data_IF_934701601830
#
_entry.id   IF_934701601830
#
_cell.length_a   1.000
_cell.length_b   1.000
_cell.length_c   1.000
_cell.angle_alpha   90.00
_cell.angle_beta   90.00
_cell.angle_gamma   90.00
#
_symmetry.space_group_name_H-M   'P 1'
#
loop_
_entity.id
_entity.type
_entity.pdbx_description
1 polymer ?
#
# COMPACT_ATOMS: atom_id res chain seq x y z
N UNK A 1 6.83 -23.78 -16.47
CA UNK A 1 7.66 -22.91 -16.04
C UNK A 1 7.19 -21.71 -15.14
N UNK A 2 6.60 -21.60 -14.00
CA UNK A 2 6.34 -19.85 -13.69
C UNK A 2 7.86 -19.59 -12.52
N UNK A 3 8.55 -18.69 -13.35
CA UNK A 3 9.21 -18.02 -12.29
C UNK A 3 8.93 -16.84 -11.12
N UNK A 4 8.03 -17.57 -10.48
CA UNK A 4 7.82 -17.28 -9.18
C UNK A 4 8.75 -16.44 -8.20
N UNK A 5 9.72 -17.58 -8.10
CA UNK A 5 10.56 -17.06 -7.73
C UNK A 5 11.81 -15.67 -7.58
N UNK A 6 12.40 -15.31 -9.00
CA UNK A 6 12.95 -14.23 -8.87
C UNK A 6 11.82 -13.11 -9.25
N UNK A 7 10.58 -12.90 -9.09
CA UNK A 7 9.84 -11.40 -9.17
C UNK A 7 9.54 -10.89 -8.01
N UNK A 8 9.83 -11.27 -7.14
CA UNK A 8 9.68 -10.81 -5.62
C UNK A 8 10.54 -9.61 -5.38
N UNK A 9 11.82 -9.71 -5.61
CA UNK A 9 12.94 -9.04 -5.74
C UNK A 9 12.70 -7.95 -6.32
N UNK A 10 12.59 -8.21 -7.19
CA UNK A 10 12.07 -7.13 -8.79
C UNK A 10 11.38 -6.60 -8.78
N UNK A 11 10.12 -6.56 -8.25
CA UNK A 11 8.88 -5.70 -8.16
C UNK A 11 9.20 -5.12 -6.90
N UNK A 12 9.87 -5.36 -5.64
CA UNK A 12 10.16 -4.08 -4.72
C UNK A 12 11.24 -3.33 -4.75
N UNK A 13 12.12 -3.43 -5.95
CA UNK A 13 13.10 -2.80 -6.66
C UNK A 13 12.35 -1.69 -7.12
N UNK A 14 11.51 -2.23 -8.29
CA UNK A 14 10.92 -1.40 -9.10
C UNK A 14 10.37 -0.59 -8.05
N UNK A 15 9.63 -0.98 -7.10
CA UNK A 15 8.73 0.33 -6.22
C UNK A 15 9.69 0.94 -5.82
N UNK A 16 11.32 0.77 -5.28
CA UNK A 16 12.17 2.07 -5.02
C UNK A 16 12.54 2.58 -6.24
N UNK A 17 12.25 2.21 -7.69
CA UNK A 17 12.99 2.98 -8.90
C UNK A 17 11.82 3.73 -8.67
N UNK A 18 10.52 3.77 -9.40
CA UNK A 18 8.94 4.51 -9.30
C UNK A 18 8.91 5.44 -8.22
N UNK A 19 8.96 5.38 -6.91
CA UNK A 19 8.50 5.23 -5.68
C UNK A 19 9.51 6.39 -4.75
N UNK A 20 10.43 5.87 -4.29
CA UNK A 20 11.51 7.09 -3.05
C UNK A 20 12.64 7.33 -4.03
N UNK A 21 12.96 6.52 -4.61
CA UNK A 21 14.18 7.10 -6.04
C UNK A 21 13.97 8.28 -7.10
N UNK A 22 12.64 8.24 -7.26
CA UNK A 22 12.28 8.61 -7.61
C UNK A 22 11.81 10.60 -7.27
N UNK A 23 10.99 10.30 -5.90
CA UNK A 23 11.08 11.90 -5.07
C UNK A 23 12.45 12.73 -5.15
N UNK A 24 13.60 11.54 -4.40
CA UNK A 24 14.54 11.90 -4.48
C UNK A 24 15.48 12.97 -5.74
N UNK A 25 15.47 12.10 -6.83
CA UNK A 25 15.85 12.63 -8.04
C UNK A 25 15.09 14.07 -8.13
N UNK A 26 13.84 13.91 -8.38
CA UNK A 26 12.94 15.62 -8.48
C UNK A 26 13.68 16.36 -7.07
N UNK A 27 13.58 16.38 -5.91
CA UNK A 27 14.03 17.08 -5.31
C UNK A 27 15.92 17.60 -4.89
N UNK A 28 16.38 16.43 -5.72
CA UNK A 28 17.53 16.90 -5.88
C UNK A 28 18.02 17.97 -7.00
N UNK A 29 16.85 17.78 -8.05
CA UNK A 29 17.33 18.83 -9.26
C UNK A 29 16.30 19.93 -8.97
N UNK A 30 15.49 20.17 -7.99
CA UNK A 30 14.89 21.41 -7.17
C UNK A 30 16.42 22.36 -6.29
N UNK A 31 17.11 21.47 -5.89
CA UNK A 31 17.85 22.10 -4.97
C UNK A 31 19.26 22.32 -5.61
N UNK A 32 19.69 21.69 -7.25
CA UNK A 32 20.52 22.27 -7.89
C UNK A 32 20.24 23.59 -8.59
N UNK A 33 18.87 23.28 -9.09
CA UNK A 33 18.47 24.98 -9.37
C UNK A 33 18.24 26.02 -8.33
N UNK A 34 17.87 25.63 -6.96
CA UNK A 34 18.46 26.77 -6.27
C UNK A 34 19.10 27.20 -5.85
N UNK A 35 20.41 26.34 -6.07
CA UNK A 35 21.77 26.39 -6.03
C UNK A 35 22.57 27.26 -6.91
N UNK A 36 22.00 26.90 -8.14
CA UNK A 36 22.58 27.57 -9.39
C UNK A 36 21.80 28.91 -9.75
N UNK A 37 20.90 29.38 -8.95
CA UNK A 37 19.60 31.02 -8.89
C UNK A 37 20.49 31.95 -7.57
N UNK A 38 20.70 30.83 -6.62
CA UNK A 38 22.13 31.19 -5.50
C UNK A 38 22.71 32.59 -5.87
N UNK A 39 23.94 31.56 -7.50
CA UNK A 39 24.92 31.71 -8.26
C UNK A 39 25.05 33.07 -8.97
N UNK A 40 23.72 34.33 -8.39
CA UNK A 40 23.32 35.89 -8.67
C UNK A 40 23.29 35.98 -10.38
N UNK A 41 23.84 35.46 -11.16
CA UNK A 41 23.76 35.40 -12.70
C UNK A 41 22.82 34.44 -13.62
N UNK A 42 21.63 33.64 -13.20
CA UNK A 42 21.50 32.72 -13.65
C UNK A 42 19.80 33.43 -14.05
N UNK A 43 19.86 33.33 -15.58
CA UNK A 43 18.31 34.15 -16.02
C UNK A 43 17.14 32.97 -15.13
N UNK A 44 16.24 33.71 -14.36
CA UNK A 44 15.18 33.28 -13.85
C UNK A 44 14.28 32.37 -14.86
N UNK A 45 14.15 32.18 -16.26
CA UNK A 45 13.24 31.79 -16.58
C UNK A 45 13.88 29.87 -16.59
N UNK A 46 15.34 29.51 -16.53
CA UNK A 46 15.90 28.51 -16.52
C UNK A 46 15.47 27.72 -15.48
N UNK A 47 14.75 29.13 -14.14
CA UNK A 47 14.92 28.12 -12.78
C UNK A 47 13.18 27.67 -13.50
N UNK A 48 12.30 28.94 -13.50
CA UNK A 48 10.92 28.47 -14.22
C UNK A 48 10.87 27.16 -15.20
N UNK A 49 11.66 27.16 -15.97
CA UNK A 49 11.64 25.74 -17.05
C UNK A 49 11.97 24.38 -15.89
N UNK A 50 12.36 24.52 -14.90
CA UNK A 50 13.19 23.11 -14.24
C UNK A 50 11.83 23.27 -13.40
N UNK A 51 10.90 24.03 -12.72
CA UNK A 51 9.88 23.91 -11.53
C UNK A 51 8.96 23.45 -12.49
N UNK A 52 8.83 23.75 -13.65
CA UNK A 52 7.49 23.19 -14.72
C UNK A 52 7.58 21.70 -14.98
N UNK A 53 8.78 21.38 -15.70
CA UNK A 53 9.28 20.03 -15.72
C UNK A 53 9.49 19.02 -14.27
N UNK A 54 9.83 20.02 -13.04
CA UNK A 54 9.06 18.86 -12.07
C UNK A 54 7.95 18.62 -11.82
N UNK A 55 7.06 19.59 -11.96
CA UNK A 55 5.24 19.60 -12.00
C UNK A 55 5.33 18.47 -13.04
N UNK A 56 4.95 18.49 -14.46
CA UNK A 56 4.74 17.61 -15.16
C UNK A 56 5.91 16.08 -14.81
N UNK A 57 6.66 16.01 -14.67
CA UNK A 57 7.21 14.63 -14.01
C UNK A 57 6.14 13.74 -12.74
N UNK A 58 6.27 14.48 -12.31
CA UNK A 58 5.54 13.92 -10.59
C UNK A 58 3.59 14.35 -10.31
N UNK A 59 3.50 15.23 -10.61
CA UNK A 59 2.13 16.25 -10.86
C UNK A 59 1.19 15.79 -11.35
N UNK A 60 1.17 15.86 -13.05
CA UNK A 60 1.20 15.28 -13.99
C UNK A 60 0.21 13.74 -14.16
N UNK A 61 1.26 13.15 -13.88
CA UNK A 61 0.36 11.44 -13.95
C UNK A 61 -0.82 11.59 -12.78
N UNK A 62 -0.45 11.89 -11.74
CA UNK A 62 -1.76 11.96 -10.76
C UNK A 62 -2.62 12.59 -11.36
N UNK A 63 -2.88 13.79 -11.48
CA UNK A 63 -3.52 14.42 -11.87
C UNK A 63 -4.64 14.07 -13.43
N UNK A 64 -3.82 13.29 -14.11
CA UNK A 64 -4.55 12.60 -15.19
C UNK A 64 -4.78 11.21 -14.69
N UNK A 65 -4.51 10.53 -13.49
CA UNK A 65 -5.10 9.01 -12.69
C UNK A 65 -6.46 10.00 -12.67
N UNK A 66 -6.38 10.75 -11.73
CA UNK A 66 -7.50 11.47 -11.32
C UNK A 66 -8.50 11.87 -12.11
N UNK A 67 -8.05 12.45 -13.25
CA UNK A 67 -9.12 12.67 -14.41
C UNK A 67 -9.92 11.51 -15.27
N UNK A 68 -9.02 10.36 -15.42
CA UNK A 68 -8.88 9.40 -16.17
C UNK A 68 -9.67 7.85 -15.70
N UNK A 69 -10.35 8.54 -13.86
CA UNK A 69 -10.93 7.17 -13.42
C UNK A 69 -11.87 7.07 -14.07
N UNK A 70 -12.10 5.69 -14.66
CA UNK A 70 -13.34 5.37 -15.85
C UNK A 70 -14.91 5.20 -15.06
N UNK A 71 -15.65 6.23 -15.52
CA UNK A 71 -16.61 6.55 -14.63
C UNK A 71 -17.84 5.90 -14.62
N UNK A 72 -17.19 4.28 -15.61
CA UNK A 72 -17.32 2.99 -15.79
C UNK A 72 -17.58 2.33 -14.37
N UNK A 73 -16.34 2.24 -13.83
CA UNK A 73 -15.71 1.37 -12.27
C UNK A 73 -16.39 2.46 -11.13
N UNK A 74 -17.15 3.68 -10.97
CA UNK A 74 -18.05 3.94 -10.70
C UNK A 74 -19.66 3.39 -10.63
N UNK A 75 -19.97 2.41 -11.17
CA UNK A 75 -20.87 1.27 -10.82
C UNK A 75 -20.44 1.16 -9.42
N UNK A 76 -21.72 1.38 -8.09
CA UNK A 76 -21.26 0.79 -7.77
C UNK A 76 -21.57 -0.41 -6.87
N UNK A 77 -19.94 -1.11 -6.51
CA UNK A 77 -20.09 -2.49 -5.85
C UNK A 77 -20.89 -2.35 -4.97
N UNK A 78 -22.50 -2.76 -4.94
CA UNK A 78 -23.37 -3.06 -4.26
C UNK A 78 -22.89 -4.40 -3.73
N UNK A 79 -21.91 -4.42 -3.05
CA UNK A 79 -22.01 -5.61 -2.45
C UNK A 79 -23.00 -5.95 -1.63
N UNK A 80 -23.83 -6.84 -1.71
CA UNK A 80 -24.26 -7.55 -1.59
C UNK A 80 -24.22 -7.69 0.13
N UNK A 81 -24.63 -7.09 1.33
CA UNK A 81 -24.62 -6.94 2.66
C UNK A 81 -24.05 -8.59 2.85
N UNK A 82 -23.15 -8.92 2.99
CA UNK A 82 -22.89 -10.60 3.36
C UNK A 82 -23.57 -10.38 4.84
N UNK A 83 -24.48 -11.63 4.41
CA UNK A 83 -25.60 -11.73 5.46
C UNK A 83 -24.94 -12.22 6.32
N UNK A 84 -23.69 -11.92 7.44
CA UNK A 84 -23.30 -12.68 8.57
C UNK A 84 -24.29 -13.70 8.65
N UNK A 85 -23.31 -15.07 8.63
CA UNK A 85 -24.48 -16.10 9.00
C UNK A 85 -24.92 -15.76 10.30
N UNK A 86 -26.07 -15.77 10.55
CA UNK A 86 -26.66 -15.59 11.56
C UNK A 86 -26.24 -17.20 12.61
N UNK A 87 -25.36 -16.26 13.78
CA UNK A 87 -24.57 -17.36 14.84
C UNK A 87 -25.77 -17.94 15.15
N UNK A 88 -25.49 -18.84 15.12
CA UNK A 88 -26.48 -19.65 15.83
C UNK A 88 -25.83 -19.85 16.90
N UNK A 89 -26.58 -19.95 18.92
CA UNK A 89 -26.28 -19.97 19.75
C UNK A 89 -25.61 -21.22 19.91
N UNK A 90 -24.18 -21.80 20.36
CA UNK A 90 -23.95 -22.86 20.57
C UNK A 90 -24.73 -23.88 21.39
N UNK A 91 -25.41 -25.17 20.84
CA UNK A 91 -26.31 -25.88 21.29
C UNK A 91 -25.80 -25.68 23.16
N UNK A 92 -26.87 -25.66 23.62
CA UNK A 92 -26.47 -25.50 25.44
C UNK A 92 -25.79 -27.13 25.57
N UNK A 93 -24.39 -27.27 26.35
CA UNK A 93 -23.54 -28.21 26.32
C UNK A 93 -24.22 -28.99 27.23
N UNK A 94 -24.78 -30.21 26.72
CA UNK A 94 -25.13 -30.91 27.46
C UNK A 94 -25.06 -31.04 29.00
N UNK A 95 -25.56 -31.72 30.24
CA UNK A 95 -24.91 -31.10 31.60
C UNK A 95 -23.56 -32.53 31.55
N UNK A 96 -22.64 -31.87 31.51
CA UNK A 96 -21.56 -32.54 31.61
C UNK A 96 -21.89 -33.55 33.30
N UNK A 97 -22.06 -34.66 32.91
CA UNK A 97 -22.22 -35.71 33.63
C UNK A 97 -20.75 -35.57 34.63
N UNK A 98 -21.01 -35.07 35.80
CA UNK A 98 -20.19 -34.81 36.77
C UNK A 98 -19.23 -36.42 37.41
N UNK A 99 -17.80 -36.71 36.72
CA UNK A 99 -17.65 -38.08 36.91
C UNK A 99 -16.49 -37.58 38.17
N UNK A 100 -16.52 -37.97 39.69
CA UNK A 100 -15.61 -37.63 40.34
C UNK A 100 -14.47 -38.40 40.10
N UNK A 101 -14.42 -40.11 39.38
CA UNK A 101 -13.58 -40.48 39.30
C UNK A 101 -12.46 -40.33 38.04
N UNK A 102 -12.92 -39.03 37.09
CA UNK A 102 -11.82 -38.57 36.62
C UNK A 102 -10.44 -38.08 36.83
N UNK A 103 -10.22 -37.84 38.64
CA UNK A 103 -8.83 -37.65 39.47
C UNK A 103 -8.46 -38.37 39.74
N UNK A 104 -8.96 -39.42 39.89
CA UNK A 104 -8.53 -40.53 40.02
C UNK A 104 -7.59 -42.03 39.02
N UNK A 105 -7.87 -41.60 37.46
CA UNK A 105 -7.04 -42.43 36.83
C UNK A 105 -5.60 -41.55 36.01
N UNK A 106 -5.15 -40.74 36.75
CA UNK A 106 -4.21 -39.88 36.53
C UNK A 106 -2.61 -40.68 37.30
N UNK A 107 -2.36 -41.08 36.48
CA UNK A 107 -1.07 -42.29 36.87
C UNK A 107 -0.03 -41.20 37.78
N UNK A 108 0.14 -41.18 39.35
CA UNK A 108 1.50 -40.37 40.13
C UNK A 108 2.63 -40.42 39.00
N UNK A 109 3.18 -38.88 38.33
CA UNK A 109 4.26 -39.61 37.75
C UNK A 109 4.34 -38.67 36.63
N UNK A 110 3.83 -37.41 36.20
CA UNK A 110 4.60 -36.23 35.82
C UNK A 110 4.19 -34.98 36.40
#
# INVERSE_FOLDING_TARGET
>A
MNATGLSGPIQWVEGLMLGSLATIAATLSVAIVGFLLLEGRLDWRRGVRTIVGCFLIFGAPVIAAGLLVPVNAAAPNVSSPTVEAEVRPPPPRAPQQYDPYAGAALPPGW
#
